data_IF_878151976085
#
_entry.id   IF_878151976085
#
_cell.length_a   1.000
_cell.length_b   1.000
_cell.length_c   1.000
_cell.angle_alpha   90.00
_cell.angle_beta   90.00
_cell.angle_gamma   90.00
#
_symmetry.space_group_name_H-M   'P 1'
#
loop_
_entity.id
_entity.type
_entity.pdbx_description
1 polymer ?
#
# COMPACT_ATOMS: atom_id res chain seq x y z
N UNK A 1 1.20 -9.54 -11.69
CA UNK A 1 1.79 -8.48 -10.98
C UNK A 1 1.29 -7.07 -11.59
N UNK A 2 1.08 -5.92 -10.80
CA UNK A 2 0.74 -4.77 -10.98
C UNK A 2 1.46 -3.83 -10.40
N UNK A 3 2.45 -2.81 -11.12
CA UNK A 3 2.99 -1.43 -10.14
C UNK A 3 1.94 -0.34 -10.51
N UNK A 4 1.67 0.14 -9.63
CA UNK A 4 1.12 1.51 -9.68
C UNK A 4 2.29 3.00 -8.43
N UNK A 5 2.76 3.44 -9.29
CA UNK A 5 3.72 4.38 -8.89
C UNK A 5 2.22 6.09 -8.64
N UNK A 6 1.78 6.59 -7.61
CA UNK A 6 1.21 7.66 -7.47
C UNK A 6 1.26 8.18 -6.22
N UNK A 7 0.37 9.46 -5.85
CA UNK A 7 0.82 10.55 -5.29
C UNK A 7 -1.05 10.10 -4.32
N UNK A 8 -0.24 9.79 -3.44
CA UNK A 8 -1.81 9.35 -2.65
C UNK A 8 -2.03 9.53 -1.33
N UNK A 9 -2.68 9.37 -0.23
CA UNK A 9 -2.94 9.11 1.11
C UNK A 9 -3.32 8.01 1.15
N UNK A 10 -3.20 7.17 2.05
CA UNK A 10 -3.69 5.46 2.51
C UNK A 10 -4.31 5.59 4.10
N UNK A 11 -5.25 5.04 3.87
CA UNK A 11 -6.24 4.43 5.12
C UNK A 11 -6.01 3.44 5.08
N UNK A 12 -5.28 2.84 6.14
CA UNK A 12 -5.44 1.19 6.32
C UNK A 12 -6.39 0.97 7.79
N UNK A 13 -7.50 -0.06 7.32
CA UNK A 13 -8.34 -0.52 8.19
C UNK A 13 -8.12 -2.04 7.94
N UNK A 14 -7.87 -2.72 9.79
CA UNK A 14 -7.41 -4.16 9.97
C UNK A 14 -7.10 -4.31 11.20
N UNK A 15 -6.67 -4.99 11.70
CA UNK A 15 -6.10 -5.36 13.19
C UNK A 15 -5.57 -4.26 13.52
N UNK A 16 -4.97 -3.84 12.84
CA UNK A 16 -4.45 -2.39 13.00
C UNK A 16 -4.90 -1.02 11.84
N UNK A 17 -5.50 0.20 12.68
CA UNK A 17 -5.37 1.27 12.01
C UNK A 17 -4.58 1.99 11.50
N UNK A 18 -4.13 2.66 10.30
CA UNK A 18 -3.28 3.45 9.93
C UNK A 18 -3.74 4.33 9.45
N UNK A 19 -3.01 5.59 9.38
CA UNK A 19 -3.55 6.63 8.58
C UNK A 19 -1.69 7.30 7.75
N UNK A 20 -1.50 7.33 6.50
CA UNK A 20 -0.14 7.26 6.45
C UNK A 20 -0.34 8.77 5.21
N UNK A 21 0.23 10.04 5.78
CA UNK A 21 -0.67 10.97 5.00
C UNK A 21 -0.49 10.95 3.49
N UNK A 22 -0.44 12.45 2.67
CA UNK A 22 -0.09 12.26 1.22
C UNK A 22 1.52 12.29 0.94
N UNK A 23 1.71 11.24 0.27
CA UNK A 23 3.14 11.18 -0.60
C UNK A 23 3.22 10.42 -1.68
N UNK A 24 4.59 10.33 -2.40
CA UNK A 24 4.55 9.64 -3.15
C UNK A 24 5.09 8.03 -3.15
N UNK A 25 3.79 7.31 -3.60
CA UNK A 25 3.85 5.90 -3.31
C UNK A 25 4.35 4.74 -4.17
N UNK A 26 4.73 3.98 -3.76
CA UNK A 26 5.22 2.42 -4.62
C UNK A 26 3.89 1.60 -4.27
N UNK A 27 3.04 1.35 -5.26
CA UNK A 27 1.97 0.40 -4.81
C UNK A 27 2.61 -1.06 -5.64
N UNK A 28 3.01 -1.92 -4.82
CA UNK A 28 2.80 -3.72 -5.77
C UNK A 28 1.73 -4.09 -5.29
N UNK A 29 0.77 -4.22 -6.39
CA UNK A 29 -0.16 -5.20 -6.28
C UNK A 29 -0.01 -6.63 -7.14
N UNK A 30 0.15 -7.91 -5.81
CA UNK A 30 0.81 -9.32 -5.96
C UNK A 30 -0.45 -10.04 -6.59
N UNK A 31 -0.01 -10.77 -7.87
CA UNK A 31 -0.59 -12.09 -8.45
C UNK A 31 -1.87 -12.89 -7.21
N UNK A 32 -1.10 -13.05 -5.80
CA UNK A 32 -1.92 -13.81 -4.93
C UNK A 32 -2.91 -12.85 -4.02
N UNK A 33 -3.04 -11.52 -4.47
CA UNK A 33 -3.80 -10.67 -4.10
C UNK A 33 -3.09 -9.86 -2.61
N UNK A 34 -1.87 -10.13 -2.41
CA UNK A 34 -1.28 -9.33 -1.40
C UNK A 34 -0.77 -7.88 -2.00
N UNK A 35 -1.35 -6.97 -0.74
CA UNK A 35 -0.50 -5.36 -1.43
C UNK A 35 0.57 -4.87 -0.56
N UNK A 36 1.69 -4.04 -0.87
CA UNK A 36 2.50 -3.46 -0.34
C UNK A 36 2.55 -1.90 -0.53
N UNK A 37 2.51 -1.07 0.25
CA UNK A 37 2.59 0.11 0.10
C UNK A 37 4.22 0.92 0.70
N UNK A 38 4.63 1.06 -0.13
CA UNK A 38 5.99 1.89 0.00
C UNK A 38 6.52 3.41 -0.15
N UNK A 39 7.28 4.30 0.35
CA UNK A 39 7.31 5.42 0.01
C UNK A 39 9.29 5.49 -0.11
N UNK A 40 9.54 6.60 -1.00
CA UNK A 40 10.87 6.96 -1.15
C UNK A 40 11.48 7.28 0.26
N UNK A 41 11.27 6.42 1.60
CA UNK A 41 12.26 6.82 2.50
C UNK A 41 13.06 5.86 2.80
N UNK A 42 13.94 5.60 1.45
CA UNK A 42 15.27 4.47 1.39
C UNK A 42 14.74 3.36 1.87
N UNK A 43 14.00 2.80 2.49
CA UNK A 43 13.59 1.30 2.79
C UNK A 43 13.15 0.06 1.94
N UNK A 44 13.38 -0.69 1.88
CA UNK A 44 13.39 -2.11 1.48
C UNK A 44 12.19 -2.41 2.43
N UNK A 45 11.85 -2.23 3.77
CA UNK A 45 10.42 -2.56 3.91
C UNK A 45 8.80 -1.63 3.54
N UNK A 46 7.98 -2.27 3.65
CA UNK A 46 7.39 -1.61 2.89
C UNK A 46 6.50 -0.98 5.03
N UNK A 47 5.68 0.14 3.85
CA UNK A 47 5.33 1.31 5.34
C UNK A 47 4.24 0.36 5.90
N UNK A 48 3.18 -0.52 4.98
CA UNK A 48 2.18 -1.21 5.49
C UNK A 48 1.78 -1.74 4.69
N UNK A 49 1.42 -3.27 5.15
CA UNK A 49 1.15 -4.69 3.99
C UNK A 49 -0.06 -4.97 4.67
N UNK A 50 -1.02 -5.83 3.55
CA UNK A 50 -2.34 -6.73 3.99
C UNK A 50 -1.94 -8.09 2.55
N UNK A 51 -2.73 -9.02 3.27
CA UNK A 51 -2.91 -10.19 2.84
C UNK A 51 -4.42 -10.35 2.22
N UNK A 52 -4.67 -11.46 1.35
CA UNK A 52 -5.63 -11.76 0.81
C UNK A 52 -7.02 -12.58 2.50
N UNK A 53 -8.01 -12.25 1.95
CA UNK A 53 -8.49 -11.41 0.89
C UNK A 53 -8.76 -10.09 1.41
N UNK A 54 -8.86 -9.39 -0.04
CA UNK A 54 -9.06 -7.67 1.06
C UNK A 54 -9.29 -6.67 -0.26
N UNK A 55 -10.05 -5.76 -0.23
CA UNK A 55 -10.22 -4.96 -1.12
C UNK A 55 -9.83 -3.85 -0.99
N UNK A 56 -8.93 -3.25 -2.50
CA UNK A 56 -8.44 -2.59 -2.86
C UNK A 56 -9.20 -1.58 -3.74
N UNK A 57 -9.52 0.07 -3.16
CA UNK A 57 -10.61 0.47 -3.75
C UNK A 57 -9.43 2.02 -4.25
N UNK A 58 -9.45 2.73 -5.47
CA UNK A 58 -8.70 3.84 -6.00
C UNK A 58 -9.52 4.52 -6.38
N UNK A 59 -9.38 5.84 -5.42
CA UNK A 59 -10.52 6.94 -5.63
C UNK A 59 -10.28 7.95 -6.37
#
# INVERSE_FOLDING_TARGET
MRLVIARCSVDYAGRLSAHLPLATRLLLLKADGSVLVHSDSLSYKPLNWISPPLGVYFT
#
